data_IF_057935159042
#
_entry.id   IF_057935159042
#
_cell.length_a   1.000
_cell.length_b   1.000
_cell.length_c   1.000
_cell.angle_alpha   90.00
_cell.angle_beta   90.00
_cell.angle_gamma   90.00
#
_symmetry.space_group_name_H-M   'P 1'
#
loop_
_entity.id
_entity.type
_entity.pdbx_description
1 polymer ?
#
# COMPACT_ATOMS: atom_id res chain seq x y z
N UNK A 1 20.53 -4.94 29.37
CA UNK A 1 20.20 -5.16 28.05
C UNK A 1 20.68 -4.09 27.75
N UNK A 2 21.06 -4.12 26.21
CA UNK A 2 21.71 -3.04 25.73
C UNK A 2 20.50 -2.22 25.03
N UNK A 3 20.90 -0.40 25.29
CA UNK A 3 19.89 0.45 24.75
C UNK A 3 20.17 0.62 23.48
N UNK A 4 19.03 1.13 23.17
CA UNK A 4 18.85 1.50 21.55
C UNK A 4 17.70 2.95 21.82
N UNK A 5 18.08 3.76 21.88
CA UNK A 5 17.68 4.98 21.85
C UNK A 5 17.48 5.89 20.55
N UNK A 6 16.13 5.93 20.12
CA UNK A 6 15.63 7.02 19.03
C UNK A 6 15.47 8.16 19.54
N UNK A 7 15.99 8.92 18.69
CA UNK A 7 15.91 10.48 18.65
C UNK A 7 15.26 10.87 17.81
N UNK A 8 13.65 11.95 17.61
CA UNK A 8 12.88 12.00 16.83
C UNK A 8 12.40 13.55 16.88
N UNK A 9 12.95 14.17 15.60
CA UNK A 9 13.34 15.54 15.04
C UNK A 9 12.02 15.47 14.07
N UNK A 10 11.19 16.59 14.31
CA UNK A 10 9.77 16.91 13.57
C UNK A 10 9.62 18.50 14.15
N UNK A 11 8.95 19.22 13.01
CA UNK A 11 8.04 20.10 13.22
C UNK A 11 6.71 20.30 12.97
N UNK A 12 5.81 21.05 13.51
CA UNK A 12 4.61 21.03 14.03
C UNK A 12 3.86 20.74 13.13
N UNK A 13 3.95 20.88 11.75
CA UNK A 13 2.56 20.04 10.58
C UNK A 13 3.13 18.95 10.37
N UNK A 14 3.93 17.55 11.65
CA UNK A 14 3.73 16.59 11.29
C UNK A 14 3.30 16.30 12.37
N UNK A 15 3.05 17.07 13.12
CA UNK A 15 3.04 16.33 14.75
C UNK A 15 1.99 14.81 14.99
N UNK A 16 1.80 14.37 14.11
CA UNK A 16 0.44 13.08 14.10
C UNK A 16 1.21 11.73 13.38
N UNK A 17 2.40 12.66 12.55
CA UNK A 17 3.07 11.13 12.06
C UNK A 17 4.29 11.23 13.75
N UNK A 18 4.73 12.24 14.16
CA UNK A 18 5.81 12.41 15.38
C UNK A 18 5.10 11.66 16.55
N UNK A 19 4.21 11.07 16.64
CA UNK A 19 3.59 10.68 17.88
C UNK A 19 2.81 8.72 17.13
N UNK A 20 3.43 9.01 15.82
CA UNK A 20 3.23 7.34 15.69
C UNK A 20 4.94 6.65 15.54
N UNK A 21 5.66 7.76 15.57
CA UNK A 21 7.04 7.31 16.17
C UNK A 21 7.14 6.49 17.59
N UNK A 22 6.30 6.61 18.47
CA UNK A 22 6.00 6.36 19.77
C UNK A 22 5.20 4.80 19.85
N UNK A 23 4.22 5.20 18.66
CA UNK A 23 2.97 3.99 19.16
C UNK A 23 3.94 2.19 18.37
N UNK A 24 4.80 2.74 17.07
CA UNK A 24 5.73 1.98 16.30
C UNK A 24 7.10 1.24 17.52
N UNK A 25 7.84 2.28 18.32
CA UNK A 25 8.54 1.47 19.54
C UNK A 25 8.08 1.01 20.18
N UNK A 26 6.47 1.39 21.13
CA UNK A 26 6.16 0.44 21.59
C UNK A 26 5.55 -1.08 21.14
N UNK A 27 5.30 -1.06 20.02
CA UNK A 27 4.48 -2.40 18.73
C UNK A 27 5.87 -3.37 19.20
N UNK A 28 7.12 -2.58 18.74
CA UNK A 28 8.38 -3.70 18.31
C UNK A 28 9.33 -3.39 20.11
N UNK A 29 8.61 -2.96 21.16
CA UNK A 29 9.38 -3.60 22.43
C UNK A 29 9.60 -5.20 23.19
N UNK A 30 8.32 -5.93 22.44
CA UNK A 30 8.88 -7.35 22.74
C UNK A 30 9.67 -7.92 21.77
N UNK A 31 9.96 -7.26 20.85
CA UNK A 31 11.14 -7.79 19.69
C UNK A 31 12.40 -7.18 20.11
N UNK A 32 12.61 -5.77 20.77
CA UNK A 32 13.13 -5.56 20.89
C UNK A 32 13.94 -6.11 22.33
N UNK A 33 13.17 -6.39 23.20
CA UNK A 33 13.52 -7.46 23.94
C UNK A 33 13.96 -8.61 23.87
N UNK A 34 13.56 -9.63 23.02
CA UNK A 34 13.94 -10.85 22.77
C UNK A 34 15.18 -10.51 22.34
N UNK A 35 15.88 -9.42 21.57
CA UNK A 35 17.06 -8.87 20.97
C UNK A 35 18.11 -8.58 22.00
N UNK A 36 17.37 -8.60 23.27
CA UNK A 36 18.76 -7.98 24.56
C UNK A 36 18.57 -6.88 25.05
N UNK A 37 17.29 -5.70 24.01
CA UNK A 37 17.79 -4.57 23.49
C UNK A 37 16.53 -3.71 24.21
N UNK A 38 17.11 -2.58 24.96
CA UNK A 38 15.89 -1.91 25.57
C UNK A 38 15.90 -0.75 24.80
N UNK A 39 14.36 -0.50 24.20
CA UNK A 39 13.91 0.19 23.17
C UNK A 39 13.54 1.49 23.68
N UNK A 40 14.15 2.86 23.58
CA UNK A 40 14.02 3.74 23.91
C UNK A 40 13.55 5.05 23.30
N UNK A 41 12.46 5.39 23.25
CA UNK A 41 12.01 6.82 22.38
C UNK A 41 12.31 7.83 23.49
N UNK A 42 13.73 9.21 22.93
CA UNK A 42 13.50 10.20 23.78
C UNK A 42 12.41 11.64 23.50
N UNK A 43 12.08 11.73 24.46
CA UNK A 43 11.13 13.14 24.96
C UNK A 43 11.78 13.95 25.64
N UNK A 44 12.21 15.24 24.44
CA UNK A 44 12.50 16.50 24.91
C UNK A 44 12.09 17.12 25.89
N UNK A 45 10.24 16.73 26.67
CA UNK A 45 9.46 17.35 27.04
C UNK A 45 10.38 16.82 28.80
N UNK A 46 10.86 16.19 28.55
CA UNK A 46 11.85 15.20 30.12
C UNK A 46 12.79 15.75 30.58
N UNK A 47 13.55 16.43 29.96
CA UNK A 47 14.48 17.00 30.24
C UNK A 47 14.25 18.07 32.21
N UNK A 48 15.26 18.07 32.48
CA UNK A 48 15.50 19.39 33.76
C UNK A 48 15.56 20.71 33.03
N UNK A 49 14.76 21.76 33.32
CA UNK A 49 15.05 23.15 32.84
C UNK A 49 16.73 23.27 33.43
N UNK A 50 17.26 24.01 32.51
CA UNK A 50 18.70 24.71 32.95
C UNK A 50 18.61 25.84 31.89
N UNK A 51 19.45 26.66 32.36
CA UNK A 51 19.69 27.99 31.86
C UNK A 51 20.92 28.06 30.96
N UNK A 52 19.72 28.55 29.56
CA UNK A 52 20.32 28.59 27.98
C UNK A 52 19.08 28.53 26.84
N UNK A 53 19.94 28.48 26.25
CA UNK A 53 18.86 28.57 24.71
C UNK A 53 18.26 27.15 24.52
N UNK A 54 16.86 27.16 23.80
CA UNK A 54 16.06 26.07 24.37
C UNK A 54 16.53 24.63 23.79
N UNK A 55 17.08 24.78 22.39
CA UNK A 55 17.42 24.09 21.74
C UNK A 55 18.65 23.15 22.19
N UNK A 56 19.66 24.14 22.69
CA UNK A 56 21.09 24.00 22.58
C UNK A 56 21.08 23.16 24.12
N UNK A 57 20.43 23.70 25.53
CA UNK A 57 20.09 22.91 26.43
C UNK A 57 19.63 21.19 26.41
N UNK A 58 18.56 21.04 25.24
CA UNK A 58 18.19 19.97 25.27
C UNK A 58 19.71 19.27 24.32
N UNK A 59 20.16 19.73 23.54
CA UNK A 59 21.28 19.18 22.80
C UNK A 59 22.67 18.84 23.68
N UNK A 60 22.89 20.02 24.64
CA UNK A 60 24.02 19.75 25.54
C UNK A 60 23.70 18.51 26.46
N UNK A 61 22.72 18.20 27.07
CA UNK A 61 22.29 17.10 28.36
C UNK A 61 21.97 15.75 27.25
N UNK A 62 22.62 15.54 26.50
CA UNK A 62 22.28 14.28 25.58
C UNK A 62 24.05 14.10 25.17
N UNK A 63 24.75 13.24 25.46
CA UNK A 63 25.91 12.70 25.62
C UNK A 63 26.29 12.39 23.78
N UNK A 64 27.30 12.86 22.80
CA UNK A 64 27.86 12.06 21.93
C UNK A 64 27.10 10.45 21.61
N UNK A 65 27.37 9.87 22.25
CA UNK A 65 27.01 8.21 22.61
C UNK A 65 25.34 7.80 22.90
N UNK A 66 24.71 8.76 23.41
CA UNK A 66 22.95 8.42 23.46
C UNK A 66 22.15 8.23 22.85
N UNK A 67 22.74 8.58 21.37
CA UNK A 67 21.55 8.52 20.32
C UNK A 67 22.23 7.28 19.24
N UNK A 68 21.29 6.26 19.39
CA UNK A 68 21.77 5.26 18.35
C UNK A 68 20.88 5.21 16.68
N UNK A 69 19.82 5.88 17.15
CA UNK A 69 19.22 6.32 15.53
C UNK A 69 18.58 7.35 15.77
N UNK A 70 18.60 8.11 14.56
CA UNK A 70 17.57 9.57 14.42
C UNK A 70 16.55 9.51 13.34
N UNK A 71 15.92 10.15 13.76
CA UNK A 71 14.87 9.66 12.79
C UNK A 71 14.15 11.81 12.16
N UNK A 72 13.89 11.98 11.30
CA UNK A 72 13.71 13.03 10.72
C UNK A 72 12.51 13.11 10.25
N UNK A 73 11.62 13.98 10.47
CA UNK A 73 10.11 13.79 9.74
C UNK A 73 9.94 15.30 9.60
N UNK A 74 9.94 15.64 8.29
CA UNK A 74 9.67 16.92 7.50
C UNK A 74 8.19 16.47 5.96
N UNK A 75 7.58 18.14 6.14
CA UNK A 75 6.56 18.02 5.27
C UNK A 75 6.67 19.43 4.44
N UNK A 76 6.28 20.29 5.23
CA UNK A 76 5.93 21.63 4.25
C UNK A 76 6.30 22.87 5.11
N UNK A 77 5.87 22.93 6.87
CA UNK A 77 6.83 23.53 7.06
C UNK A 77 8.77 23.20 7.63
N UNK A 78 9.43 24.18 7.62
CA UNK A 78 11.09 23.66 8.20
C UNK A 78 11.34 24.18 9.38
N UNK A 79 10.79 25.24 10.29
CA UNK A 79 10.91 25.60 11.54
C UNK A 79 11.05 26.96 11.43
N UNK A 80 11.05 27.79 12.98
CA UNK A 80 11.50 28.95 13.05
C UNK A 80 12.98 28.58 13.67
N UNK A 81 14.12 29.96 13.40
CA UNK A 81 15.23 30.06 13.21
C UNK A 81 15.88 29.85 14.76
N UNK A 82 16.40 28.60 15.58
CA UNK A 82 16.43 28.47 16.35
C UNK A 82 17.15 29.07 17.50
N UNK A 83 18.34 30.15 16.46
CA UNK A 83 19.21 30.88 17.61
C UNK A 83 20.13 30.00 18.16
N UNK A 84 20.29 29.76 17.04
CA UNK A 84 22.58 28.35 16.98
C UNK A 84 23.08 28.80 15.78
N UNK A 85 23.91 28.50 15.68
CA UNK A 85 24.98 28.93 14.54
C UNK A 85 25.74 27.13 14.17
N UNK A 86 25.69 27.15 13.27
CA UNK A 86 26.52 25.70 12.98
C UNK A 86 28.15 25.63 12.88
N UNK A 87 28.19 24.95 14.28
CA UNK A 87 29.69 25.08 14.24
C UNK A 87 31.05 24.86 13.43
N UNK A 88 30.83 24.59 11.49
CA UNK A 88 31.53 24.05 11.16
C UNK A 88 31.31 25.57 10.42
N UNK A 89 29.91 25.81 10.12
CA UNK A 89 29.96 26.91 8.66
C UNK A 89 29.51 28.80 9.14
N UNK A 90 29.25 28.39 10.70
CA UNK A 90 29.09 29.40 11.55
C UNK A 90 27.75 30.15 10.81
N UNK A 91 27.28 29.80 9.84
CA UNK A 91 26.08 30.29 9.30
C UNK A 91 25.10 29.53 10.48
N UNK A 92 23.81 30.73 10.95
CA UNK A 92 22.38 30.69 11.50
C UNK A 92 22.06 29.23 10.99
N UNK A 93 21.38 28.24 11.97
CA UNK A 93 20.48 27.65 11.66
C UNK A 93 18.93 28.26 11.35
N UNK A 94 18.36 27.81 10.50
CA UNK A 94 17.04 28.24 9.56
C UNK A 94 15.97 27.37 10.63
N UNK A 95 16.18 26.24 11.53
CA UNK A 95 15.38 25.28 12.08
C UNK A 95 15.84 24.32 13.15
N UNK A 96 15.21 24.42 14.25
CA UNK A 96 15.52 23.30 15.35
C UNK A 96 15.92 21.82 14.80
N UNK A 97 14.83 21.67 13.84
CA UNK A 97 15.05 20.17 12.97
C UNK A 97 15.85 20.31 12.12
N UNK A 98 16.77 21.09 11.76
CA UNK A 98 17.97 21.09 10.73
C UNK A 98 19.36 21.03 11.59
N UNK A 99 18.78 21.63 13.06
CA UNK A 99 20.41 21.48 14.01
C UNK A 99 20.75 20.33 14.31
N UNK A 100 19.15 19.46 15.00
CA UNK A 100 19.14 18.34 15.59
C UNK A 100 19.89 17.47 14.42
N UNK A 101 19.24 17.84 12.92
CA UNK A 101 19.69 16.80 11.81
C UNK A 101 21.36 16.55 11.50
N UNK A 102 22.05 18.24 11.59
CA UNK A 102 23.17 18.55 11.48
C UNK A 102 24.25 17.74 12.27
N UNK A 103 23.72 17.86 13.84
CA UNK A 103 24.19 17.20 15.47
C UNK A 103 24.37 15.96 14.98
N UNK A 104 23.11 15.20 14.40
CA UNK A 104 23.11 13.64 14.19
C UNK A 104 24.22 13.34 13.10
N UNK A 105 24.22 13.76 11.89
CA UNK A 105 25.43 13.84 10.94
C UNK A 105 26.08 13.77 11.38
N UNK A 106 26.97 14.93 11.93
CA UNK A 106 28.29 14.71 12.46
C UNK A 106 28.61 13.99 13.64
N UNK A 107 28.22 13.83 14.39
CA UNK A 107 28.05 12.15 15.61
C UNK A 107 28.27 11.07 14.56
N UNK A 108 27.02 10.81 13.73
CA UNK A 108 27.52 9.57 12.69
C UNK A 108 28.68 9.74 11.86
N UNK A 109 29.62 10.74 11.31
CA UNK A 109 30.61 10.84 11.04
C UNK A 109 31.94 10.35 11.86
N UNK A 110 31.54 11.06 12.93
CA UNK A 110 32.29 10.99 13.45
C UNK A 110 32.86 9.80 14.72
N UNK A 111 31.80 8.89 14.60
CA UNK A 111 31.55 7.82 15.86
C UNK A 111 30.68 6.70 15.37
N UNK A 112 30.69 6.69 14.11
CA UNK A 112 29.48 6.45 13.21
C UNK A 112 28.08 5.50 13.68
N UNK A 113 27.70 6.07 14.68
CA UNK A 113 26.38 6.24 15.18
C UNK A 113 25.73 8.15 15.53
N UNK A 114 24.44 8.48 15.65
CA UNK A 114 23.50 7.59 15.56
C UNK A 114 23.49 6.84 14.06
N UNK A 115 22.71 5.96 13.39
CA UNK A 115 21.92 5.51 12.52
C UNK A 115 21.14 6.91 11.90
N UNK A 116 20.85 7.63 10.55
CA UNK A 116 19.93 8.28 9.94
C UNK A 116 18.67 8.02 9.29
N UNK A 117 17.80 8.28 9.54
CA UNK A 117 16.59 7.97 8.80
C UNK A 117 15.58 9.26 8.96
N UNK A 118 15.59 9.28 7.01
CA UNK A 118 14.84 10.64 7.05
C UNK A 118 13.57 10.21 6.04
N UNK A 119 12.56 10.81 6.46
CA UNK A 119 10.94 10.57 6.24
C UNK A 119 10.38 11.97 5.30
N UNK A 120 10.06 12.27 3.85
CA UNK A 120 9.47 13.32 3.46
C UNK A 120 7.56 13.10 3.72
N UNK A 121 6.91 13.82 4.23
CA UNK A 121 5.64 13.87 3.55
C UNK A 121 5.52 14.43 2.26
N UNK A 122 4.89 13.62 1.21
CA UNK A 122 4.34 14.24 -0.08
C UNK A 122 2.85 14.65 -0.05
N UNK A 123 2.13 14.39 1.08
CA UNK A 123 0.54 14.50 1.10
C UNK A 123 0.40 16.12 0.39
N UNK A 124 -0.84 16.13 -0.66
CA UNK A 124 -1.42 17.43 -0.76
C UNK A 124 -1.28 18.40 0.28
N UNK A 125 -0.93 19.39 -0.42
CA UNK A 125 -0.60 20.78 0.48
C UNK A 125 -1.80 21.59 1.03
N UNK A 126 -1.80 22.42 2.14
CA UNK A 126 -2.79 23.22 2.31
C UNK A 126 -2.63 24.27 1.71
N UNK A 127 -3.79 24.92 1.53
CA UNK A 127 -4.40 26.43 0.95
C UNK A 127 -3.55 27.77 1.19
N UNK A 128 -2.84 27.46 3.22
CA UNK A 128 -1.90 28.45 3.40
C UNK A 128 -0.78 28.02 4.08
N UNK A 129 0.17 27.21 2.60
CA UNK A 129 1.56 26.88 2.80
C UNK A 129 2.15 28.30 2.27
N UNK A 130 3.02 28.45 3.74
CA UNK A 130 3.97 29.19 3.57
C UNK A 130 4.95 29.10 2.28
N UNK A 131 5.11 29.88 1.28
CA UNK A 131 6.11 29.19 0.24
C UNK A 131 7.44 29.40 0.61
N UNK A 132 8.09 30.37 1.83
CA UNK A 132 9.55 30.29 1.74
C UNK A 132 9.85 29.25 2.89
N UNK A 133 9.24 28.68 3.74
CA UNK A 133 9.29 27.56 4.31
C UNK A 133 9.03 26.33 3.74
N UNK A 134 7.86 26.23 2.89
CA UNK A 134 8.11 25.00 1.92
C UNK A 134 9.69 25.44 1.02
N UNK A 135 9.73 26.33 0.02
CA UNK A 135 11.22 26.34 -0.36
C UNK A 135 12.44 25.88 0.38
N UNK A 136 12.17 26.44 1.81
CA UNK A 136 13.55 25.64 2.48
C UNK A 136 13.47 24.16 2.56
N UNK A 137 12.00 23.90 2.99
CA UNK A 137 12.12 22.22 2.90
C UNK A 137 12.77 21.43 1.89
N UNK A 138 12.38 21.98 0.47
CA UNK A 138 13.10 21.81 -1.31
C UNK A 138 14.41 22.00 -0.93
N UNK A 139 14.90 22.74 -0.63
CA UNK A 139 16.66 23.28 -0.63
C UNK A 139 17.40 22.28 0.59
N UNK A 140 16.50 21.76 1.50
CA UNK A 140 17.07 21.09 2.31
C UNK A 140 17.38 19.69 2.04
N UNK A 141 16.09 19.28 1.29
CA UNK A 141 16.40 17.64 0.60
C UNK A 141 16.72 17.61 -0.40
N UNK A 142 17.58 18.80 -1.26
CA UNK A 142 18.21 18.68 -2.77
C UNK A 142 19.68 18.47 -2.25
N UNK A 143 20.14 18.80 -0.60
CA UNK A 143 21.25 18.27 0.15
C UNK A 143 21.55 16.81 -0.09
N UNK A 144 20.63 15.97 -0.06
CA UNK A 144 20.59 14.58 -0.36
C UNK A 144 20.88 13.77 -1.40
N UNK A 145 20.96 14.68 -2.62
CA UNK A 145 21.02 14.16 -3.87
C UNK A 145 22.53 13.38 -4.26
N UNK A 146 22.16 12.42 -4.73
CA UNK A 146 23.67 11.68 -4.58
C UNK A 146 25.04 12.29 -5.70
N UNK A 147 24.56 12.71 -6.15
CA UNK A 147 25.38 13.40 -7.46
C UNK A 147 26.01 14.93 -7.35
N UNK A 148 25.27 15.59 -6.26
CA UNK A 148 25.22 17.24 -6.08
C UNK A 148 25.23 17.46 -4.72
N UNK A 149 24.49 16.86 -4.24
CA UNK A 149 23.91 17.17 -2.59
C UNK A 149 25.43 17.52 -1.56
N UNK A 150 25.34 17.97 -0.75
CA UNK A 150 26.51 18.33 0.41
C UNK A 150 26.45 16.99 1.21
N UNK A 151 25.28 16.02 1.41
CA UNK A 151 24.98 15.31 2.15
C UNK A 151 24.23 14.04 1.38
N UNK A 152 24.62 13.26 0.74
CA UNK A 152 23.90 12.44 0.01
C UNK A 152 24.03 11.21 0.82
N UNK A 153 22.59 10.87 0.69
CA UNK A 153 21.66 9.92 1.55
C UNK A 153 20.58 9.65 0.92
N UNK A 154 20.13 8.59 1.27
CA UNK A 154 18.42 8.05 1.27
C UNK A 154 17.81 8.43 2.04
N UNK A 155 15.90 9.21 1.80
CA UNK A 155 15.19 9.73 2.06
C UNK A 155 13.96 8.57 2.06
N UNK A 156 13.12 8.60 2.72
CA UNK A 156 11.62 8.06 2.67
C UNK A 156 10.60 8.63 2.22
N UNK A 157 9.68 8.61 1.04
CA UNK A 157 8.59 9.17 0.67
C UNK A 157 7.39 8.63 1.07
N UNK A 158 6.27 9.82 1.92
CA UNK A 158 4.68 8.40 2.42
C UNK A 158 3.75 9.76 1.71
N UNK A 159 2.48 9.13 1.70
CA UNK A 159 1.66 10.36 1.99
C UNK A 159 0.42 10.12 2.46
N UNK A 160 0.32 9.30 3.55
CA UNK A 160 -0.30 8.95 4.53
C UNK A 160 -0.11 8.77 5.75
N UNK A 161 -0.82 9.17 6.85
CA UNK A 161 0.05 8.57 7.91
C UNK A 161 0.18 7.04 8.22
N UNK A 162 -0.71 6.30 8.01
CA UNK A 162 -0.63 4.98 7.98
C UNK A 162 0.36 4.62 6.86
N UNK A 163 0.66 5.11 6.13
CA UNK A 163 1.83 4.65 4.91
C UNK A 163 3.77 4.98 5.71
N UNK A 164 3.29 6.32 6.67
CA UNK A 164 4.69 6.61 7.09
C UNK A 164 4.61 5.84 8.28
N UNK A 165 3.47 5.18 9.47
CA UNK A 165 3.78 4.22 10.36
C UNK A 165 4.47 2.81 9.71
N UNK A 166 3.50 2.22 8.85
CA UNK A 166 4.11 0.73 8.42
C UNK A 166 5.56 1.10 7.92
N UNK A 167 6.16 2.13 6.89
CA UNK A 167 7.74 2.31 6.61
C UNK A 167 8.56 2.49 8.02
N UNK A 168 7.89 3.07 8.75
CA UNK A 168 9.10 3.27 10.09
C UNK A 168 8.61 2.03 10.69
N UNK A 169 7.88 1.07 10.58
CA UNK A 169 7.87 -0.17 11.17
C UNK A 169 8.98 -1.33 10.48
N UNK A 170 8.92 -1.42 9.54
CA UNK A 170 9.33 -2.32 8.46
C UNK A 170 10.98 -1.47 8.23
N UNK A 171 11.30 -0.20 8.75
CA UNK A 171 12.60 0.60 8.94
C UNK A 171 13.39 0.23 10.49
N UNK A 172 12.67 0.32 11.39
CA UNK A 172 12.79 0.05 12.55
C UNK A 172 13.19 -1.11 12.79
N UNK A 173 12.26 -2.24 12.32
CA UNK A 173 12.44 -4.15 12.55
C UNK A 173 13.92 -4.03 11.87
N UNK A 174 14.23 -4.05 10.72
CA UNK A 174 15.36 -3.77 10.24
C UNK A 174 16.97 -3.45 10.92
N UNK A 175 16.67 -2.16 11.68
CA UNK A 175 17.29 -1.48 12.36
C UNK A 175 17.62 -2.79 14.15
N UNK A 176 16.43 -3.30 14.16
CA UNK A 176 16.27 -3.78 15.89
C UNK A 176 17.27 -5.37 15.46
N UNK A 177 16.97 -6.05 14.22
CA UNK A 177 17.61 -6.86 13.89
C UNK A 177 18.93 -6.69 13.29
N UNK A 178 19.61 -5.78 12.61
CA UNK A 178 21.04 -5.41 12.81
C UNK A 178 22.04 -5.01 13.64
N UNK A 179 21.37 -4.88 14.44
CA UNK A 179 21.69 -4.78 16.36
C UNK A 179 21.44 -5.54 17.10
N UNK A 180 20.54 -6.52 16.68
CA UNK A 180 20.63 -7.36 17.80
C UNK A 180 21.44 -8.74 17.28
N UNK A 181 21.90 -8.81 15.97
CA UNK A 181 23.25 -9.33 15.48
C UNK A 181 24.42 -8.83 15.49
N UNK A 182 24.36 -7.50 15.54
CA UNK A 182 26.11 -7.21 16.31
C UNK A 182 25.88 -7.31 17.72
N UNK A 183 24.97 -7.78 18.27
CA UNK A 183 25.22 -7.51 19.72
C UNK A 183 25.60 -9.51 20.14
N UNK A 184 24.64 -10.23 19.37
CA UNK A 184 24.49 -11.59 19.56
C UNK A 184 25.96 -12.28 18.76
N UNK A 185 26.48 -11.35 17.99
CA UNK A 185 28.06 -12.28 17.09
C UNK A 185 27.32 -13.10 16.00
N UNK A 186 25.88 -13.54 15.89
CA UNK A 186 25.55 -14.41 14.79
C UNK A 186 23.88 -13.67 13.97
N UNK A 187 24.17 -14.49 13.15
CA UNK A 187 22.16 -13.94 12.39
C UNK A 187 21.53 -14.35 13.11
N UNK A 188 20.50 -13.49 13.51
CA UNK A 188 19.13 -13.87 14.24
C UNK A 188 18.29 -14.95 13.17
N UNK A 189 18.23 -15.79 14.15
CA UNK A 189 17.05 -17.30 13.45
C UNK A 189 15.96 -17.07 12.86
N UNK A 190 15.96 -17.14 11.44
CA UNK A 190 14.41 -16.71 10.57
C UNK A 190 13.08 -16.76 11.09
N UNK A 191 13.17 -18.52 11.80
CA UNK A 191 11.58 -18.25 12.44
C UNK A 191 11.21 -17.22 13.60
N UNK A 192 12.47 -16.45 14.30
CA UNK A 192 11.95 -15.72 15.44
C UNK A 192 11.44 -14.26 14.34
N UNK A 193 12.07 -14.25 13.12
CA UNK A 193 12.10 -13.15 11.86
C UNK A 193 10.38 -12.83 11.94
N UNK A 194 9.79 -14.10 11.79
CA UNK A 194 8.72 -14.50 11.41
C UNK A 194 7.84 -14.84 12.69
N UNK A 195 8.18 -14.41 13.41
CA UNK A 195 7.58 -14.07 15.15
C UNK A 195 6.76 -12.70 15.07
N UNK A 196 7.60 -11.66 15.17
CA UNK A 196 7.65 -10.06 14.95
C UNK A 196 7.62 -9.35 13.78
N UNK A 197 7.81 -9.84 12.46
CA UNK A 197 7.83 -9.19 11.28
C UNK A 197 5.96 -9.08 11.20
N UNK A 198 5.36 -7.69 10.85
CA UNK A 198 4.07 -7.70 11.27
C UNK A 198 3.71 -8.77 9.93
N UNK A 199 2.72 -9.42 10.65
CA UNK A 199 1.79 -10.52 9.47
C UNK A 199 1.22 -9.35 8.31
N UNK A 200 1.36 -9.39 6.91
CA UNK A 200 0.53 -8.62 5.64
C UNK A 200 -0.04 -9.46 6.05
N UNK A 201 -2.05 -9.55 6.00
CA UNK A 201 -3.00 -10.18 5.96
C UNK A 201 -3.06 -10.77 4.84
N UNK A 202 -2.71 -12.24 5.01
CA UNK A 202 -2.81 -13.48 3.80
C UNK A 202 -3.58 -14.67 4.19
N UNK A 203 -4.46 -14.52 3.02
CA UNK A 203 -5.13 -16.06 3.12
C UNK A 203 -5.03 -16.91 1.92
N UNK A 204 -3.75 -16.17 1.19
CA UNK A 204 -3.93 -17.30 -0.49
C UNK A 204 -3.83 -18.64 -0.22
N UNK A 205 -4.61 -19.21 -1.25
CA UNK A 205 -4.53 -21.08 -1.67
C UNK A 205 -3.21 -21.24 -1.88
N UNK A 206 -2.77 -22.11 -0.83
CA UNK A 206 -0.95 -22.49 -0.90
C UNK A 206 -0.59 -22.54 -2.71
N UNK A 207 0.62 -21.95 -3.69
CA UNK A 207 0.87 -21.57 -4.40
C UNK A 207 1.06 -23.45 -4.95
N UNK A 208 0.29 -23.64 -6.08
CA UNK A 208 0.67 -24.59 -7.20
C UNK A 208 1.47 -24.45 -8.47
N UNK A 209 2.88 -25.23 -8.65
CA UNK A 209 3.40 -25.23 -9.92
C UNK A 209 2.41 -24.30 -11.07
N UNK A 210 2.77 -23.77 -11.44
CA UNK A 210 2.19 -22.42 -12.68
C UNK A 210 2.98 -22.63 -14.16
N UNK A 211 2.55 -23.11 -15.17
CA UNK A 211 3.11 -23.25 -16.28
C UNK A 211 2.53 -22.71 -17.81
N UNK A 212 3.34 -21.75 -18.57
CA UNK A 212 2.47 -21.55 -19.72
C UNK A 212 1.63 -19.97 -18.92
N UNK A 213 0.69 -19.53 -19.96
CA UNK A 213 0.04 -18.57 -20.10
C UNK A 213 0.57 -16.93 -19.81
N UNK A 214 1.77 -16.85 -20.47
CA UNK A 214 2.32 -16.04 -20.07
C UNK A 214 2.08 -14.21 -20.65
N UNK A 215 1.00 -14.29 -21.79
CA UNK A 215 0.23 -13.62 -22.67
C UNK A 215 -1.00 -12.97 -21.14
N UNK A 216 -1.61 -13.86 -20.91
CA UNK A 216 -2.72 -13.94 -19.60
C UNK A 216 -2.05 -13.34 -18.46
N UNK A 217 -0.90 -13.39 -18.10
CA UNK A 217 -0.11 -13.02 -16.53
C UNK A 217 0.50 -11.79 -17.12
N UNK A 218 1.06 -11.52 -18.19
CA UNK A 218 1.13 -9.98 -18.56
C UNK A 218 0.15 -8.79 -18.70
N UNK A 219 -1.47 -9.35 -18.97
CA UNK A 219 -2.11 -8.70 -18.74
C UNK A 219 -3.08 -8.78 -17.60
N UNK A 220 -2.88 -9.65 -16.92
CA UNK A 220 -3.09 -9.52 -15.42
C UNK A 220 -2.29 -8.29 -14.66
N UNK A 221 -1.29 -8.66 -14.48
CA UNK A 221 0.12 -7.64 -13.89
C UNK A 221 -0.20 -6.49 -14.60
N UNK A 222 -0.67 -6.00 -15.56
CA UNK A 222 -0.38 -4.85 -15.95
C UNK A 222 -2.04 -3.85 -15.76
N UNK A 223 -3.09 -5.25 -15.21
CA UNK A 223 -4.21 -4.45 -15.03
C UNK A 223 -4.33 -4.17 -13.45
N UNK A 224 -2.76 -4.86 -12.54
CA UNK A 224 -3.24 -4.89 -11.20
C UNK A 224 -1.83 -4.25 -10.96
N UNK A 225 -1.23 -3.21 -11.76
CA UNK A 225 -0.16 -1.96 -11.94
C UNK A 225 -0.66 -0.92 -10.57
N UNK A 226 0.14 -0.13 -10.05
CA UNK A 226 -0.62 1.10 -9.34
C UNK A 226 -1.08 2.29 -10.56
N UNK A 227 -0.57 2.31 -11.69
CA UNK A 227 -0.76 3.53 -13.13
C UNK A 227 -1.36 2.80 -13.49
N UNK A 228 -2.28 1.51 -13.87
CA UNK A 228 -3.45 1.86 -14.37
C UNK A 228 -4.36 1.97 -13.31
N UNK A 229 -5.62 2.73 -13.82
CA UNK A 229 -6.67 3.10 -13.05
C UNK A 229 -7.89 2.18 -13.33
N UNK A 230 -7.68 1.50 -13.66
CA UNK A 230 -8.86 0.04 -13.60
C UNK A 230 -8.94 -0.50 -11.83
N UNK A 231 -10.30 -0.62 -11.26
CA UNK A 231 -10.05 -1.43 -10.64
C UNK A 231 -9.38 -3.17 -10.54
N UNK A 232 -9.19 -3.45 -11.30
CA UNK A 232 -8.37 -5.09 -11.57
C UNK A 232 -9.15 -4.98 -12.81
N UNK A 233 -9.16 -6.79 -12.63
CA UNK A 233 -9.46 -7.80 -14.06
C UNK A 233 -10.29 -8.50 -13.60
N UNK A 234 -11.26 -9.48 -14.51
CA UNK A 234 -12.34 -9.92 -14.73
C UNK A 234 -11.14 -11.55 -15.96
N UNK A 235 -11.05 -12.41 -15.05
CA UNK A 235 -10.89 -14.02 -15.76
C UNK A 235 -12.18 -14.79 -15.65
N UNK A 236 -12.45 -14.76 -17.35
CA UNK A 236 -13.70 -15.11 -17.59
C UNK A 236 -13.58 -17.15 -18.36
N UNK A 237 -13.98 -17.81 -18.37
CA UNK A 237 -14.21 -19.08 -19.18
C UNK A 237 -14.53 -20.23 -18.64
N UNK A 238 -14.34 -21.55 -19.31
CA UNK A 238 -15.03 -22.86 -18.88
C UNK A 238 -14.26 -22.95 -17.68
N UNK A 239 -14.82 -24.04 -16.50
CA UNK A 239 -15.07 -24.95 -16.00
C UNK A 239 -13.25 -25.45 -16.00
N UNK A 240 -12.18 -25.18 -15.27
CA UNK A 240 -11.26 -26.30 -14.81
C UNK A 240 -10.01 -25.98 -15.54
N UNK A 241 -10.47 -24.47 -16.21
CA UNK A 241 -9.31 -24.25 -17.43
C UNK A 241 -8.24 -23.38 -16.82
N UNK A 242 -7.97 -23.14 -15.06
CA UNK A 242 -7.19 -22.95 -14.72
C UNK A 242 -7.24 -21.36 -14.29
N UNK A 243 -8.19 -20.11 -14.41
CA UNK A 243 -8.63 -18.86 -14.31
C UNK A 243 -7.92 -18.87 -12.47
N UNK A 244 -8.60 -19.40 -11.38
CA UNK A 244 -8.39 -19.24 -10.14
C UNK A 244 -6.75 -19.94 -9.78
N UNK A 245 -6.31 -20.46 -11.01
CA UNK A 245 -4.56 -21.03 -10.36
C UNK A 245 -3.86 -19.71 -11.16
N UNK A 246 -4.14 -19.01 -12.16
CA UNK A 246 -3.99 -18.00 -12.70
C UNK A 246 -3.80 -16.87 -11.80
N UNK A 247 -5.30 -16.62 -10.76
CA UNK A 247 -5.68 -15.30 -9.89
C UNK A 247 -4.28 -15.37 -8.52
N UNK A 248 -4.38 -16.39 -8.48
CA UNK A 248 -3.20 -16.73 -7.26
C UNK A 248 -1.95 -16.88 -7.68
N UNK A 249 -1.70 -16.98 -8.64
CA UNK A 249 -0.19 -16.68 -9.21
C UNK A 249 0.28 -15.13 -9.11
N UNK A 250 -0.93 -14.48 -9.80
CA UNK A 250 -0.51 -13.27 -10.17
C UNK A 250 -0.69 -12.25 -8.80
N UNK A 251 -1.30 -13.24 -8.07
CA UNK A 251 -1.04 -12.11 -6.21
C UNK A 251 0.04 -12.90 -5.66
N UNK A 252 0.57 -13.96 -6.12
CA UNK A 252 1.76 -14.27 -5.27
C UNK A 252 3.17 -13.63 -5.93
N UNK A 253 2.87 -13.25 -7.58
CA UNK A 253 3.80 -12.30 -7.99
C UNK A 253 3.74 -11.29 -7.61
N UNK A 254 2.91 -10.74 -7.03
CA UNK A 254 2.36 -9.14 -6.70
C UNK A 254 2.96 -9.16 -4.75
N UNK A 255 2.76 -9.91 -4.41
CA UNK A 255 3.62 -10.59 -3.03
C UNK A 255 4.90 -10.55 -3.50
N UNK A 256 5.66 -10.88 -3.99
CA UNK A 256 7.09 -10.98 -4.45
C UNK A 256 7.91 -9.88 -4.23
N UNK A 257 6.55 -8.63 -5.00
CA UNK A 257 7.28 -7.36 -5.51
C UNK A 257 6.71 -6.52 -4.72
N UNK A 258 5.84 -7.19 -3.28
CA UNK A 258 5.90 -5.46 -2.24
C UNK A 258 4.53 -4.76 -2.60
N UNK A 259 3.72 -5.42 -3.79
CA UNK A 259 2.71 -4.08 -4.69
C UNK A 259 1.41 -4.22 -3.85
N UNK A 260 1.62 -4.82 -2.83
CA UNK A 260 0.08 -4.82 -2.00
C UNK A 260 0.32 -5.02 -0.40
N UNK A 261 0.07 -4.71 0.88
CA UNK A 261 -0.37 -4.53 1.91
C UNK A 261 -1.10 -5.57 2.52
N UNK A 262 -2.01 -6.39 1.69
CA UNK A 262 -2.78 -7.46 2.23
C UNK A 262 -3.06 -8.08 0.87
N UNK A 263 -3.45 -9.51 0.91
CA UNK A 263 -3.73 -10.66 -0.20
C UNK A 263 -5.02 -11.37 0.71
N UNK A 264 -6.08 -10.81 -0.03
CA UNK A 264 -7.21 -11.54 0.46
C UNK A 264 -8.19 -11.93 -0.79
N UNK A 265 -8.45 -13.61 -0.56
CA UNK A 265 -8.74 -15.15 -1.43
C UNK A 265 -10.07 -15.09 -0.66
N UNK A 266 -11.19 -15.18 -1.37
CA UNK A 266 -12.70 -15.57 -1.08
C UNK A 266 -13.23 -16.12 -1.99
N UNK A 267 -14.05 -17.48 -1.44
CA UNK A 267 -14.47 -17.89 -2.68
C UNK A 267 -15.56 -18.72 -2.37
N UNK A 268 -16.53 -18.41 -2.81
CA UNK A 268 -18.53 -18.87 -3.17
C UNK A 268 -17.82 -20.46 -3.15
N UNK A 269 -17.67 -21.36 -3.52
CA UNK A 269 -16.90 -22.76 -3.52
C UNK A 269 -16.49 -23.59 -1.86
N UNK A 270 -17.61 -24.37 -1.61
CA UNK A 270 -17.66 -25.27 -0.49
C UNK A 270 -16.34 -25.64 0.06
N UNK A 271 -16.18 -26.49 -1.35
CA UNK A 271 -14.83 -27.65 -0.58
C UNK A 271 -14.05 -28.15 -2.07
N UNK A 272 -13.26 -28.57 -1.82
CA UNK A 272 -12.22 -29.42 -2.84
C UNK A 272 -12.53 -30.60 -2.46
N UNK A 273 -13.01 -31.39 -2.59
CA UNK A 273 -13.56 -32.97 -2.49
C UNK A 273 -12.00 -33.57 -3.19
N UNK A 274 -11.14 -34.27 -1.96
CA UNK A 274 -10.16 -34.82 -2.54
C UNK A 274 -10.58 -36.41 -1.70
N UNK A 275 -9.58 -37.35 -2.29
CA UNK A 275 -10.75 -38.54 -1.63
C UNK A 275 -10.39 -39.05 -0.25
N UNK A 276 -8.91 -38.67 0.32
CA UNK A 276 -8.42 -39.13 1.78
C UNK A 276 -8.36 -38.26 3.06
N UNK A 277 -8.09 -36.30 2.82
CA UNK A 277 -8.22 -36.04 4.03
C UNK A 277 -8.47 -34.29 3.85
N UNK A 278 -9.50 -33.95 4.56
CA UNK A 278 -10.37 -32.53 4.55
C UNK A 278 -9.29 -31.55 5.03
N UNK A 279 -8.80 -30.53 4.50
CA UNK A 279 -7.81 -29.54 4.80
C UNK A 279 -8.24 -28.46 4.30
N UNK A 280 -8.13 -26.95 5.40
CA UNK A 280 -8.49 -25.90 5.03
C UNK A 280 -8.93 -25.23 4.38
N UNK A 281 -10.61 -24.74 4.99
CA UNK A 281 -11.81 -23.94 5.01
C UNK A 281 -11.17 -22.78 4.02
N UNK A 282 -11.03 -23.11 2.63
CA UNK A 282 -11.11 -21.31 2.77
C UNK A 282 -12.57 -20.83 2.72
N UNK A 283 -12.90 -19.47 3.21
CA UNK A 283 -14.32 -19.10 3.73
C UNK A 283 -15.21 -19.36 2.36
N UNK A 284 -15.99 -19.93 2.73
CA UNK A 284 -17.34 -19.97 2.05
C UNK A 284 -18.35 -18.53 2.08
N UNK A 285 -18.20 -17.93 0.92
CA UNK A 285 -19.06 -16.86 0.73
C UNK A 285 -20.20 -16.89 -0.49
N UNK A 286 -21.64 -17.16 -0.01
CA UNK A 286 -22.60 -17.39 -0.52
C UNK A 286 -23.33 -16.04 -0.82
N UNK A 287 -23.06 -15.14 -0.52
CA UNK A 287 -23.59 -14.06 -0.45
C UNK A 287 -22.81 -12.64 -0.79
N UNK A 288 -23.00 -11.54 -1.51
CA UNK A 288 -21.99 -10.27 -1.22
C UNK A 288 -21.89 -10.47 0.18
N UNK A 289 -22.86 -10.09 1.28
CA UNK A 289 -22.99 -9.60 2.69
C UNK A 289 -21.79 -10.50 3.08
N UNK A 290 -21.12 -11.71 2.85
CA UNK A 290 -20.59 -12.73 3.58
C UNK A 290 -18.97 -12.24 2.68
N UNK A 291 -18.71 -12.08 1.21
CA UNK A 291 -17.46 -11.68 0.86
C UNK A 291 -17.24 -10.43 1.64
N UNK A 292 -18.39 -9.45 2.08
CA UNK A 292 -17.59 -8.07 2.53
C UNK A 292 -17.43 -8.69 3.80
N UNK A 293 -17.97 -9.82 4.93
CA UNK A 293 -17.84 -10.10 6.20
C UNK A 293 -16.38 -10.52 6.42
N UNK A 294 -15.73 -11.41 5.25
CA UNK A 294 -15.02 -12.20 5.03
C UNK A 294 -13.42 -11.07 4.89
N UNK A 295 -13.80 -10.49 4.12
CA UNK A 295 -12.64 -9.42 3.66
C UNK A 295 -12.48 -8.60 4.52
N UNK A 296 -13.34 -7.99 5.46
CA UNK A 296 -13.40 -7.24 6.49
C UNK A 296 -12.40 -8.41 7.98
N UNK A 297 -12.72 -9.83 8.23
CA UNK A 297 -12.58 -10.00 9.16
C UNK A 297 -10.84 -10.49 9.16
N UNK A 298 -10.29 -10.37 7.92
CA UNK A 298 -8.90 -10.89 7.51
C UNK A 298 -7.67 -9.64 7.58
N UNK A 299 -8.82 -8.68 7.05
CA UNK A 299 -7.90 -6.97 7.68
C UNK A 299 -8.26 -7.35 9.13
N UNK A 300 -8.45 -7.69 9.63
CA UNK A 300 -9.10 -7.55 10.95
C UNK A 300 -9.46 -6.95 11.69
N UNK A 301 -10.59 -5.97 11.23
CA UNK A 301 -11.90 -5.27 11.38
C UNK A 301 -12.82 -6.67 11.93
N UNK A 302 -12.83 -6.95 12.90
CA UNK A 302 -13.80 -7.72 13.63
C UNK A 302 -15.31 -6.79 13.93
N UNK A 303 -15.37 -5.14 13.66
CA UNK A 303 -16.31 -4.90 13.95
C UNK A 303 -17.79 -4.45 12.54
N UNK A 304 -16.71 -4.44 12.02
CA UNK A 304 -17.52 -4.37 10.13
C UNK A 304 -18.44 -5.33 9.88
N UNK A 305 -18.35 -6.54 9.82
CA UNK A 305 -19.05 -7.89 9.90
C UNK A 305 -20.46 -7.99 10.77
N UNK A 306 -20.51 -7.12 11.86
CA UNK A 306 -22.22 -6.66 13.05
C UNK A 306 -22.83 -5.26 12.34
N UNK A 307 -21.87 -4.55 11.36
CA UNK A 307 -22.87 -3.78 10.57
C UNK A 307 -24.35 -4.54 9.44
N UNK A 308 -24.97 -3.26 9.79
CA UNK A 308 -26.21 -3.61 8.45
C UNK A 308 -24.98 -3.32 6.91
N UNK A 309 -26.29 -3.66 5.57
CA UNK A 309 -24.99 -4.13 4.58
C UNK A 309 -24.85 -2.71 3.69
N UNK A 310 -25.72 -1.45 4.00
CA UNK A 310 -25.17 -0.39 3.52
C UNK A 310 -23.98 -0.02 4.17
N UNK A 311 -24.16 0.33 5.66
CA UNK A 311 -23.09 0.95 6.70
C UNK A 311 -21.98 0.18 6.49
N UNK A 312 -21.93 -1.46 6.50
CA UNK A 312 -20.66 -2.57 6.17
C UNK A 312 -19.90 -2.33 4.59
N UNK A 313 -20.66 -1.99 3.63
CA UNK A 313 -19.75 -1.56 2.10
C UNK A 313 -19.19 -0.43 2.38
N UNK A 314 -19.55 0.49 2.87
CA UNK A 314 -19.01 2.12 3.50
C UNK A 314 -17.82 1.59 4.25
N UNK A 315 -18.02 1.16 5.61
CA UNK A 315 -16.72 1.03 6.26
C UNK A 315 -16.09 0.11 5.92
N UNK A 316 -16.04 -0.81 4.60
CA UNK A 316 -15.23 -1.91 4.45
C UNK A 316 -14.63 -0.41 3.79
N UNK A 317 -15.18 -0.24 2.52
CA UNK A 317 -14.24 0.75 1.59
C UNK A 317 -13.55 1.75 2.50
N UNK A 318 -13.84 2.36 3.70
CA UNK A 318 -12.98 3.33 4.24
C UNK A 318 -11.83 2.39 4.81
N UNK A 319 -11.86 1.38 5.29
CA UNK A 319 -10.70 0.26 6.07
C UNK A 319 -10.06 0.00 4.33
N UNK A 320 -10.25 -0.19 3.55
CA UNK A 320 -9.63 -0.72 2.10
C UNK A 320 -8.69 0.83 1.58
N UNK A 321 -9.02 2.06 1.91
CA UNK A 321 -8.22 2.81 2.22
C UNK A 321 -7.13 3.32 2.86
N UNK A 322 -6.87 2.75 3.79
CA UNK A 322 -6.31 2.66 5.26
C UNK A 322 -4.98 1.15 4.12
N UNK A 323 -5.49 0.39 4.22
CA UNK A 323 -4.59 -0.85 3.45
C UNK A 323 -4.87 -1.06 2.02
N UNK A 324 -3.45 -0.94 1.43
CA UNK A 324 -3.67 -1.13 -0.16
C UNK A 324 -3.93 -2.69 0.03
N UNK A 325 -5.04 -3.39 -0.93
CA UNK A 325 -5.14 -4.81 -0.80
C UNK A 325 -5.53 -5.23 -2.18
N UNK A 326 -5.21 -6.29 -2.62
CA UNK A 326 -5.54 -7.36 -3.56
C UNK A 326 -6.49 -8.50 -2.99
N UNK A 327 -7.79 -8.18 -3.52
CA UNK A 327 -9.06 -8.79 -3.27
C UNK A 327 -8.69 -10.08 -4.21
N UNK A 328 -9.12 -10.96 -4.03
CA UNK A 328 -9.49 -12.10 -5.34
C UNK A 328 -10.65 -12.39 -5.23
N UNK A 329 -12.47 -12.46 -5.74
CA UNK A 329 -13.48 -12.86 -5.72
C UNK A 329 -13.60 -14.24 -6.65
N UNK A 330 -13.61 -15.55 -5.89
CA UNK A 330 -13.34 -16.36 -6.85
C UNK A 330 -14.75 -17.31 -7.07
N UNK A 331 -14.94 -17.99 -8.32
CA UNK A 331 -16.83 -18.58 -8.44
C UNK A 331 -17.72 -17.62 -8.28
N UNK A 332 -17.72 -16.34 -8.71
CA UNK A 332 -18.76 -15.36 -8.78
C UNK A 332 -20.10 -15.72 -9.72
N UNK A 333 -20.24 -16.59 -10.36
CA UNK A 333 -21.21 -17.04 -11.34
C UNK A 333 -22.19 -18.03 -10.28
N UNK A 334 -21.80 -17.86 -8.82
CA UNK A 334 -22.29 -18.29 -7.64
C UNK A 334 -24.11 -17.58 -7.28
N UNK A 335 -23.22 -16.16 -6.93
CA UNK A 335 -24.26 -15.01 -6.64
C UNK A 335 -25.34 -14.59 -7.34
N UNK A 336 -26.35 -14.28 -6.97
CA UNK A 336 -27.79 -13.92 -7.89
C UNK A 336 -27.38 -12.48 -8.71
N UNK A 337 -27.92 -12.54 -9.83
CA UNK A 337 -27.58 -11.40 -10.54
C UNK A 337 -27.46 -9.80 -9.96
N UNK A 338 -28.71 -10.09 -9.27
CA UNK A 338 -28.71 -8.43 -8.02
C UNK A 338 -27.46 -8.06 -7.15
N UNK A 339 -26.94 -9.22 -6.89
CA UNK A 339 -25.90 -9.29 -6.06
C UNK A 339 -24.13 -9.25 -7.21
N UNK A 340 -24.86 -9.68 -8.02
CA UNK A 340 -23.26 -9.40 -8.91
C UNK A 340 -23.18 -7.65 -9.43
N UNK A 341 -24.48 -7.47 -9.61
CA UNK A 341 -24.58 -6.03 -9.96
C UNK A 341 -24.12 -5.04 -8.98
N UNK A 342 -24.82 -5.42 -7.51
CA UNK A 342 -24.18 -5.08 -6.30
C UNK A 342 -22.28 -4.77 -6.13
N UNK A 343 -21.80 -6.12 -6.71
CA UNK A 343 -20.53 -6.18 -6.41
C UNK A 343 -19.51 -5.61 -6.74
N UNK A 344 -20.37 -5.51 -8.68
CA UNK A 344 -19.89 -4.64 -9.55
C UNK A 344 -19.97 -3.02 -8.94
N UNK A 345 -20.75 -2.53 -8.50
CA UNK A 345 -20.67 -1.21 -7.70
C UNK A 345 -19.51 -1.03 -6.89
N UNK A 346 -19.41 -2.07 -5.62
CA UNK A 346 -18.15 -2.11 -4.63
C UNK A 346 -16.55 -1.97 -5.47
N UNK A 347 -17.08 -3.13 -5.93
CA UNK A 347 -15.87 -3.03 -7.17
C UNK A 347 -15.34 -1.76 -7.78
N UNK A 348 -16.48 -0.41 -8.14
CA UNK A 348 -16.00 0.79 -9.13
C UNK A 348 -15.74 1.59 -8.20
N UNK A 349 -16.13 1.22 -6.63
CA UNK A 349 -15.75 2.14 -5.33
C UNK A 349 -14.40 2.14 -4.98
N UNK A 350 -13.77 1.15 -5.42
CA UNK A 350 -12.37 0.49 -4.58
C UNK A 350 -11.80 1.57 -4.55
N UNK A 351 -10.69 1.91 -3.60
CA UNK A 351 -9.81 2.85 -3.74
C UNK A 351 -8.64 2.68 -4.97
N UNK A 352 -7.54 3.81 -4.99
CA UNK A 352 -6.94 3.53 -5.87
C UNK A 352 -5.61 2.60 -5.83
N UNK A 353 -5.25 2.49 -4.62
CA UNK A 353 -4.38 1.93 -3.83
C UNK A 353 -4.72 0.08 -3.73
N UNK A 354 -5.89 -0.18 -4.11
CA UNK A 354 -7.07 -1.75 -3.71
C UNK A 354 -7.09 -2.32 -5.22
N UNK A 355 -6.99 -3.42 -5.52
CA UNK A 355 -7.09 -4.20 -6.86
C UNK A 355 -7.82 -5.44 -6.51
N UNK A 356 -8.81 -5.64 -7.63
CA UNK A 356 -9.10 -6.91 -7.73
C UNK A 356 -8.93 -7.99 -8.55
N UNK A 357 -8.53 -8.80 -8.74
CA UNK A 357 -8.89 -10.04 -9.78
C UNK A 357 -10.37 -10.88 -9.30
N UNK A 358 -11.32 -10.94 -10.33
CA UNK A 358 -12.33 -11.85 -9.79
C UNK A 358 -12.58 -13.11 -11.51
N UNK A 359 -12.99 -13.84 -10.65
CA UNK A 359 -13.59 -15.10 -11.28
C UNK A 359 -14.49 -16.00 -11.64
N UNK A 360 -15.02 -15.95 -12.76
CA UNK A 360 -15.96 -16.62 -13.30
C UNK A 360 -16.03 -17.80 -14.31
N UNK A 361 -17.12 -18.33 -14.19
CA UNK A 361 -17.83 -19.46 -15.37
C UNK A 361 -18.71 -19.58 -15.99
N UNK A 362 -18.16 -19.55 -17.67
CA UNK A 362 -19.57 -19.81 -18.64
C UNK A 362 -19.84 -20.83 -18.61
N UNK A 363 -21.37 -20.71 -18.55
CA UNK A 363 -22.01 -22.33 -18.51
C UNK A 363 -21.96 -22.15 -20.13
N UNK A 364 -21.88 -22.95 -21.02
CA UNK A 364 -22.07 -23.22 -22.57
C UNK A 364 -22.98 -23.41 -22.78
N UNK A 365 -23.67 -22.27 -23.88
CA UNK A 365 -24.98 -22.42 -24.65
C UNK A 365 -25.31 -21.18 -25.18
N UNK A 366 -25.28 -19.91 -24.64
CA UNK A 366 -25.93 -19.05 -25.05
C UNK A 366 -25.19 -17.45 -24.59
N UNK A 367 -24.95 -17.22 -25.89
CA UNK A 367 -24.20 -15.79 -26.35
C UNK A 367 -24.99 -14.45 -25.80
N UNK A 368 -24.59 -14.58 -24.62
CA UNK A 368 -25.20 -13.73 -23.56
C UNK A 368 -23.93 -12.38 -22.71
N UNK A 369 -24.53 -11.42 -23.58
CA UNK A 369 -23.85 -10.21 -22.79
C UNK A 369 -23.46 -10.12 -21.21
N UNK A 370 -22.41 -9.86 -20.64
CA UNK A 370 -22.42 -8.84 -19.11
C UNK A 370 -22.30 -7.40 -19.27
N UNK A 371 -22.01 -6.72 -18.66
CA UNK A 371 -22.89 -5.45 -18.78
C UNK A 371 -22.15 -4.03 -18.60
N UNK A 372 -21.87 -3.45 -19.57
CA UNK A 372 -21.44 -1.95 -18.95
C UNK A 372 -22.41 -1.50 -18.38
N UNK A 373 -22.35 -0.83 -17.06
CA UNK A 373 -23.51 0.11 -16.49
C UNK A 373 -23.15 1.42 -15.83
N UNK A 374 -23.80 2.22 -17.30
CA UNK A 374 -24.17 3.82 -16.72
C UNK A 374 -25.11 4.10 -17.30
N UNK A 375 -26.38 4.84 -16.85
CA UNK A 375 -27.39 5.20 -17.11
C UNK A 375 -27.80 6.80 -16.73
N UNK A 376 -28.30 7.57 -17.36
CA UNK A 376 -29.62 7.27 -18.79
C UNK A 376 -29.48 8.84 -19.29
N UNK A 377 -30.45 8.80 -20.50
CA UNK A 377 -31.14 10.44 -20.74
C UNK A 377 -29.65 10.62 -22.16
N UNK A 378 -30.18 11.21 -23.05
CA UNK A 378 -31.62 11.52 -23.64
C UNK A 378 -32.56 11.28 -25.15
N UNK A 379 -33.88 11.46 -25.18
CA UNK A 379 -34.58 10.66 -26.49
C UNK A 379 -34.03 11.84 -27.95
N UNK A 380 -33.73 11.36 -29.15
CA UNK A 380 -34.24 11.28 -30.13
C UNK A 380 -33.72 10.25 -31.06
N UNK A 381 -34.32 9.86 -31.95
CA UNK A 381 -33.77 8.77 -33.01
C UNK A 381 -34.92 7.71 -33.47
N UNK A 382 -36.27 8.17 -33.81
CA UNK A 382 -36.61 6.72 -34.15
C UNK A 382 -36.11 6.66 -36.12
N UNK A 383 -35.66 5.97 -36.88
CA UNK A 383 -35.51 6.13 -37.86
C UNK A 383 -34.79 4.45 -38.76
N UNK A 384 -35.56 4.01 -39.28
CA UNK A 384 -35.22 2.93 -40.25
C UNK A 384 -34.33 2.26 -40.17
N UNK A 385 -34.18 0.86 -39.91
CA UNK A 385 -33.66 -0.24 -41.20
C UNK A 385 -33.97 -1.42 -40.91
N UNK A 386 -35.22 -1.95 -42.10
CA UNK A 386 -35.58 -3.66 -41.47
C UNK A 386 -35.46 -3.93 -43.23
N UNK A 387 -35.00 -5.16 -43.21
CA UNK A 387 -35.18 -6.12 -44.34
C UNK A 387 -33.45 -5.48 -45.05
N UNK A 388 -32.49 -6.41 -45.76
CA UNK A 388 -32.87 -7.95 -46.15
C UNK A 388 -31.57 -8.54 -46.41
N UNK A 389 -31.37 -10.19 -45.98
CA UNK A 389 -30.76 -10.98 -45.99
C UNK A 389 -30.61 -11.92 -47.58
N UNK A 390 -30.07 -11.64 -48.11
CA UNK A 390 -29.21 -12.81 -49.17
C UNK A 390 -29.30 -12.32 -50.69
N UNK A 391 -27.91 -12.34 -50.82
CA UNK A 391 -27.30 -13.02 -51.94
C UNK A 391 -25.76 -12.52 -52.48
N UNK A 392 -24.94 -13.71 -52.71
CA UNK A 392 -23.96 -13.94 -53.66
C UNK A 392 -22.50 -13.17 -53.51
N UNK A 393 -21.42 -13.80 -53.22
CA UNK A 393 -20.40 -13.74 -53.49
C UNK A 393 -19.78 -12.63 -54.34
N UNK A 394 -18.59 -11.79 -53.38
CA UNK A 394 -17.40 -11.52 -54.61
C UNK A 394 -15.98 -10.85 -53.69
N UNK A 395 -14.99 -11.15 -53.14
CA UNK A 395 -14.01 -10.76 -52.50
C UNK A 395 -13.77 -10.08 -51.71
N UNK A 396 -12.90 -9.37 -50.82
CA UNK A 396 -12.43 -9.03 -49.77
C UNK A 396 -11.66 -7.20 -50.58
N UNK A 397 -11.66 -6.16 -49.43
CA UNK A 397 -10.75 -5.91 -48.46
C UNK A 397 -11.13 -4.94 -47.57
N UNK A 398 -11.31 -5.13 -46.77
CA UNK A 398 -10.61 -4.03 -45.57
C UNK A 398 -11.51 -3.05 -45.36
N UNK A 399 -11.97 -2.71 -44.44
CA UNK A 399 -11.26 -1.86 -42.93
C UNK A 399 -12.74 -1.53 -42.04
N UNK A 400 -12.55 -2.04 -40.87
CA UNK A 400 -13.18 -1.96 -39.96
C UNK A 400 -12.35 -1.23 -38.33
N UNK A 401 -13.12 -0.16 -38.25
CA UNK A 401 -12.57 1.82 -37.45
C UNK A 401 -12.66 1.00 -35.49
N UNK A 402 -13.47 -0.35 -35.08
CA UNK A 402 -13.41 -0.25 -33.74
C UNK A 402 -12.14 -1.40 -33.69
N UNK A 403 -11.05 -1.90 -33.38
CA UNK A 403 -10.30 -2.64 -33.06
C UNK A 403 -10.25 -2.90 -31.33
N UNK A 404 -10.60 -4.07 -30.63
CA UNK A 404 -10.39 -4.43 -29.37
C UNK A 404 -9.48 -5.52 -29.73
N UNK A 405 -8.29 -4.97 -28.63
CA UNK A 405 -7.11 -5.91 -28.34
C UNK A 405 -7.60 -7.16 -27.77
N UNK A 406 -7.79 -8.22 -28.23
CA UNK A 406 -8.23 -9.58 -27.39
C UNK A 406 -7.05 -10.36 -27.21
N UNK A 407 -6.49 -10.64 -26.28
CA UNK A 407 -5.30 -11.72 -26.09
C UNK A 407 -5.58 -12.90 -26.43
N UNK A 408 -5.85 -13.36 -27.16
CA UNK A 408 -6.59 -14.57 -27.25
C UNK A 408 -5.76 -15.77 -27.57
N UNK A 409 -5.58 -16.53 -27.22
CA UNK A 409 -4.39 -17.85 -27.43
C UNK A 409 -4.87 -19.04 -26.31
N UNK A 410 -5.71 -20.10 -26.14
CA UNK A 410 -6.65 -20.98 -25.67
C UNK A 410 -7.36 -20.55 -24.64
N UNK A 411 -8.46 -20.08 -24.62
CA UNK A 411 -9.42 -20.62 -23.96
C UNK A 411 -9.72 -19.65 -22.29
N UNK A 412 -9.39 -18.91 -21.87
CA UNK A 412 -9.36 -17.86 -20.74
C UNK A 412 -9.38 -16.35 -21.69
N UNK A 413 -10.48 -15.65 -21.32
CA UNK A 413 -10.52 -14.34 -21.83
C UNK A 413 -10.41 -13.51 -20.40
N UNK A 414 -9.36 -12.64 -20.44
CA UNK A 414 -8.91 -11.68 -19.60
C UNK A 414 -9.33 -10.46 -20.21
N UNK A 415 -10.22 -9.82 -19.18
CA UNK A 415 -10.94 -8.76 -19.37
C UNK A 415 -10.64 -7.25 -18.34
N UNK A 416 -10.05 -6.38 -18.49
CA UNK A 416 -10.06 -5.10 -17.60
C UNK A 416 -11.48 -4.21 -17.78
N UNK A 417 -11.47 -3.68 -16.77
CA UNK A 417 -12.52 -2.33 -16.59
C UNK A 417 -12.20 -1.27 -17.32
N UNK A 418 -13.13 -0.57 -17.98
CA UNK A 418 -13.21 0.76 -18.82
C UNK A 418 -13.23 2.24 -17.67
N UNK A 419 -11.92 2.50 -17.20
CA UNK A 419 -11.96 3.52 -16.75
C UNK A 419 -13.09 5.01 -16.95
N UNK A 420 -14.00 5.19 -15.98
CA UNK A 420 -15.09 6.72 -16.66
C UNK A 420 -13.59 8.10 -16.16
N UNK A 421 -13.24 8.67 -17.72
CA UNK A 421 -12.82 10.14 -17.47
C UNK A 421 -13.69 10.97 -17.37
N UNK A 422 -14.38 11.37 -16.16
CA UNK A 422 -15.05 12.58 -16.07
C UNK A 422 -14.68 13.88 -15.80
N UNK A 423 -14.05 14.03 -17.64
CA UNK A 423 -14.24 15.62 -17.70
C UNK A 423 -15.22 16.60 -17.27
N UNK A 424 -15.06 17.08 -15.90
CA UNK A 424 -16.14 18.40 -15.95
C UNK A 424 -15.65 19.35 -16.98
N UNK A 425 -16.62 19.43 -17.92
CA UNK A 425 -16.80 21.29 -18.79
C UNK A 425 -16.74 22.05 -17.39
N UNK A 426 -15.47 22.84 -18.19
CA UNK A 426 -15.38 24.24 -17.66
C UNK A 426 -16.97 25.37 -17.94
N UNK A 427 -17.37 25.97 -17.45
CA UNK A 427 -18.23 26.71 -17.50
C UNK A 427 -16.89 28.14 -16.91
#
# INVERSE_FOLDING_TARGET
>A
MNKLRIFAASPSDVAAERAKVETVAAMLKPMAEYLGIALEVLDWRAVVPDMGRPEQVILNQLEPTDWDAFIGILWHRFGTPPGGQDPQTQKEYLAGTEEEFKTALRLSKDYGKPRIMMYRCTRQLPYDVDPDQFKRVKEFFAQFEAIKGEHPGLYHSFDTIEAFEKLLLDNLQRLLLDYGEKIKGKPIDPEVIQEFVPKIPDNLPRRSSFFGRDKEMEAVMRALSPEDRTWGVLLDGIGGIGKSALAVEAAYRCKEKGSFDAFIFVSAKQNILAPEKIRELVPVARTLDEFLNETARILGRIDIPKLASDGKRRALLDALRETPTLLIYDNLETLTKDEQETMADFLRELPQKCKAIITSRRRGGEGAVWLRFSREITARGRGAMARTVRRDRRLAPSTDPYAWVDASTRGINVRQSTGNASRQPRL
#
